data_IF_390388313651
#
_entry.id   IF_390388313651
#
_cell.length_a   1.000
_cell.length_b   1.000
_cell.length_c   1.000
_cell.angle_alpha   90.00
_cell.angle_beta   90.00
_cell.angle_gamma   90.00
#
_symmetry.space_group_name_H-M   'P 1'
#
loop_
_entity.id
_entity.type
_entity.pdbx_description
1 polymer ?
#
# COMPACT_ATOMS: atom_id res chain seq x y z
N UNK A 1 18.00 6.54 7.45
CA UNK A 1 16.83 5.83 7.11
C UNK A 1 16.62 4.71 8.51
N UNK A 2 17.26 3.75 9.00
CA UNK A 2 17.23 3.02 10.00
C UNK A 2 16.42 3.82 11.59
N UNK A 3 17.12 4.82 11.43
CA UNK A 3 15.97 5.45 12.77
C UNK A 3 14.84 6.17 12.14
N UNK A 4 14.71 6.48 11.64
CA UNK A 4 13.36 6.62 10.74
C UNK A 4 12.42 5.41 10.58
N UNK A 5 13.26 4.44 10.19
CA UNK A 5 12.67 2.95 10.49
C UNK A 5 11.85 2.54 11.70
N UNK A 6 13.22 2.96 12.37
CA UNK A 6 12.68 1.89 14.38
C UNK A 6 11.57 3.21 14.51
N UNK A 7 11.43 4.36 14.39
CA UNK A 7 11.06 5.49 14.99
C UNK A 7 9.16 4.83 14.25
N UNK A 8 8.88 4.83 13.04
CA UNK A 8 8.30 4.66 12.40
C UNK A 8 7.43 3.38 12.96
N UNK A 9 8.14 2.08 13.21
CA UNK A 9 7.79 0.85 13.55
C UNK A 9 7.22 0.86 15.13
N UNK A 10 7.74 1.42 16.03
CA UNK A 10 7.32 2.25 16.93
C UNK A 10 6.05 3.28 17.28
N UNK A 11 6.51 4.05 16.24
CA UNK A 11 5.02 4.90 16.26
C UNK A 11 3.72 4.68 15.99
N UNK A 12 3.95 2.97 15.00
CA UNK A 12 2.34 2.38 14.56
C UNK A 12 2.24 1.31 15.66
N UNK A 13 3.46 1.12 15.94
CA UNK A 13 3.01 0.04 17.65
C UNK A 13 2.03 0.57 18.75
N UNK A 14 2.76 1.61 19.12
CA UNK A 14 2.64 2.52 20.26
C UNK A 14 0.80 3.30 19.67
N UNK A 15 0.64 3.65 18.57
CA UNK A 15 -0.74 4.01 18.22
C UNK A 15 -1.72 2.86 17.84
N UNK A 16 -1.28 1.34 17.55
CA UNK A 16 -2.06 0.57 17.61
C UNK A 16 -2.56 0.01 19.48
N UNK A 17 -1.72 0.10 20.09
CA UNK A 17 -1.81 0.01 21.49
C UNK A 17 -2.45 1.23 22.46
N UNK A 18 -2.69 2.43 21.87
CA UNK A 18 -3.33 3.25 22.18
C UNK A 18 -5.08 3.27 22.33
N UNK A 19 -5.43 2.39 21.20
CA UNK A 19 -6.89 2.65 20.94
C UNK A 19 -7.63 1.17 21.36
N UNK A 20 -8.57 1.33 22.25
CA UNK A 20 -9.66 -0.08 22.36
C UNK A 20 -10.31 -0.50 21.38
N UNK A 21 -9.63 -0.57 20.38
CA UNK A 21 -10.27 -0.85 18.91
C UNK A 21 -10.03 -2.50 18.34
N UNK A 22 -11.15 -3.22 17.75
CA UNK A 22 -10.39 -4.41 17.05
C UNK A 22 -9.13 -4.14 16.30
N UNK A 23 -8.33 -5.41 16.59
CA UNK A 23 -7.07 -5.26 15.47
C UNK A 23 -7.30 -4.80 14.30
N UNK A 24 -8.48 -5.42 13.70
CA UNK A 24 -8.58 -4.80 12.44
C UNK A 24 -8.82 -3.61 11.63
N UNK A 25 -9.97 -3.44 12.65
CA UNK A 25 -10.29 -1.52 12.57
C UNK A 25 -8.99 -0.88 12.45
N UNK A 26 -8.14 -0.88 13.98
CA UNK A 26 -6.99 -0.15 13.69
C UNK A 26 -6.29 -0.14 12.87
N UNK A 27 -6.12 -1.35 12.58
CA UNK A 27 -5.03 -1.87 10.82
C UNK A 27 -5.10 -0.85 9.84
N UNK A 28 -7.28 -0.60 9.42
CA UNK A 28 -7.16 0.21 8.25
C UNK A 28 -7.17 1.39 8.64
N UNK A 29 -7.13 1.51 9.74
CA UNK A 29 -6.05 3.50 10.15
C UNK A 29 -4.95 3.81 9.55
N UNK A 30 -3.88 2.48 10.28
CA UNK A 30 -2.84 2.94 10.36
C UNK A 30 -2.65 2.72 8.83
N UNK A 31 -3.08 1.58 8.26
CA UNK A 31 -2.79 2.09 6.37
C UNK A 31 -3.23 2.45 5.93
N UNK A 32 -3.96 2.99 6.28
CA UNK A 32 -4.70 4.51 5.62
C UNK A 32 -3.75 5.76 5.39
N UNK A 33 -3.20 5.89 6.97
CA UNK A 33 -2.15 6.81 7.30
C UNK A 33 -0.48 5.96 6.46
N UNK A 34 -0.43 5.44 6.65
CA UNK A 34 1.04 4.70 5.75
C UNK A 34 0.56 5.06 4.45
N UNK A 35 -1.14 5.01 3.56
CA UNK A 35 -0.78 5.17 2.01
C UNK A 35 -0.89 6.69 1.82
N UNK A 36 -1.34 7.40 2.57
CA UNK A 36 -1.81 9.17 2.40
C UNK A 36 -0.43 9.41 2.38
N UNK A 37 0.23 9.31 3.34
CA UNK A 37 2.09 9.42 3.61
C UNK A 37 2.96 8.91 2.30
N UNK A 38 2.71 7.97 2.02
CA UNK A 38 3.58 7.49 0.53
C UNK A 38 2.94 8.12 -0.57
N UNK A 39 2.01 7.97 -0.61
CA UNK A 39 1.30 8.70 -1.34
C UNK A 39 1.14 10.13 -1.98
N UNK A 40 1.27 10.82 -0.94
CA UNK A 40 1.37 12.54 -0.88
C UNK A 40 3.22 12.53 -1.27
N UNK A 41 4.13 12.00 -0.36
CA UNK A 41 5.84 11.53 -0.78
C UNK A 41 5.90 11.38 -2.27
N UNK A 42 5.00 10.68 -3.03
CA UNK A 42 5.74 10.53 -4.04
C UNK A 42 5.09 11.42 -5.06
N UNK A 43 3.61 12.00 -5.03
CA UNK A 43 3.26 13.20 -5.90
C UNK A 43 4.21 13.95 -5.55
N UNK A 44 4.98 14.41 -4.08
CA UNK A 44 5.91 15.75 -3.85
C UNK A 44 7.18 15.28 -4.45
N UNK A 45 7.72 13.82 -4.82
CA UNK A 45 8.82 14.35 -5.54
C UNK A 45 8.90 13.98 -7.07
N UNK A 46 7.77 13.32 -7.50
CA UNK A 46 7.45 13.18 -9.05
C UNK A 46 6.96 14.62 -9.58
N UNK A 47 6.70 15.76 -8.75
CA UNK A 47 6.58 16.95 -9.13
C UNK A 47 7.64 18.28 -8.69
N UNK A 48 8.73 17.58 -8.80
CA UNK A 48 9.93 18.11 -8.25
C UNK A 48 9.99 19.31 -7.01
N UNK A 49 9.06 18.87 -6.04
CA UNK A 49 8.98 20.06 -5.12
C UNK A 49 10.13 19.21 -3.50
N UNK A 50 10.14 18.58 -3.52
CA UNK A 50 11.10 17.31 -2.78
C UNK A 50 12.62 16.71 -4.05
N UNK A 51 13.11 17.43 -3.18
CA UNK A 51 14.32 16.15 -3.79
C UNK A 51 14.61 14.43 -3.44
N UNK A 52 15.29 14.14 -4.16
CA UNK A 52 15.51 12.38 -4.32
C UNK A 52 15.92 12.38 -2.41
N UNK A 53 16.92 12.83 -1.51
CA UNK A 53 17.28 12.46 -0.72
C UNK A 53 16.39 12.72 0.41
N UNK A 54 15.31 13.39 0.65
CA UNK A 54 14.26 13.91 1.58
C UNK A 54 12.88 12.51 1.30
N UNK A 55 12.67 12.44 -0.09
CA UNK A 55 11.71 11.29 -0.89
C UNK A 55 12.21 10.54 -0.30
N UNK A 56 13.96 9.94 -0.02
CA UNK A 56 13.85 8.01 0.35
C UNK A 56 14.17 8.39 1.74
N UNK A 57 14.30 9.36 2.62
CA UNK A 57 14.64 9.66 4.49
C UNK A 57 12.77 9.06 4.71
N UNK A 58 11.54 9.98 3.81
CA UNK A 58 10.27 10.11 3.71
C UNK A 58 9.80 8.55 4.03
N UNK A 59 10.40 7.86 2.68
CA UNK A 59 9.97 6.49 2.01
C UNK A 59 10.23 5.33 2.94
N UNK A 60 11.30 5.46 3.83
CA UNK A 60 11.42 4.97 5.04
C UNK A 60 10.61 4.25 5.84
N UNK A 61 9.59 5.31 6.36
CA UNK A 61 8.37 4.92 6.66
C UNK A 61 7.71 3.89 6.33
N UNK A 62 7.85 3.24 4.97
CA UNK A 62 7.27 1.97 4.72
C UNK A 62 8.21 0.70 5.09
N UNK A 63 9.14 0.86 5.63
CA UNK A 63 9.84 -0.42 6.04
C UNK A 63 9.42 -0.63 7.69
N UNK A 64 8.72 0.63 8.22
CA UNK A 64 8.43 0.20 9.69
C UNK A 64 7.25 -0.04 9.52
N UNK A 65 6.36 0.18 8.77
CA UNK A 65 5.12 0.04 8.24
C UNK A 65 5.15 -1.90 7.90
N UNK A 66 5.91 -1.73 7.21
CA UNK A 66 6.00 -3.37 6.62
C UNK A 66 5.97 -4.39 8.02
N UNK A 67 7.42 -3.37 8.46
CA UNK A 67 7.81 -4.45 9.58
C UNK A 67 6.66 -4.66 10.59
N UNK A 68 5.65 -3.66 10.73
CA UNK A 68 4.40 -3.90 12.39
C UNK A 68 3.53 -4.22 11.51
N UNK A 69 3.47 -4.68 9.96
CA UNK A 69 2.01 -5.17 9.76
C UNK A 69 2.35 -6.60 9.48
N UNK A 70 3.43 -6.96 8.70
CA UNK A 70 4.02 -8.79 9.00
C UNK A 70 4.14 -8.85 10.74
N UNK A 71 4.21 -8.51 11.72
CA UNK A 71 4.26 -8.58 12.70
C UNK A 71 2.68 -8.96 13.33
N UNK A 72 1.93 -8.15 13.37
CA UNK A 72 0.46 -7.86 13.71
C UNK A 72 -0.44 -9.13 13.05
N UNK A 73 -0.03 -8.79 11.51
CA UNK A 73 -1.12 -10.61 11.00
C UNK A 73 -0.44 -11.65 11.74
N UNK A 74 0.91 -12.10 11.54
CA UNK A 74 1.66 -13.07 12.08
C UNK A 74 1.05 -13.48 13.88
N UNK A 75 0.88 -12.39 14.60
CA UNK A 75 0.47 -12.59 16.36
C UNK A 75 -0.79 -13.20 15.89
N UNK A 76 -1.90 -12.80 15.02
CA UNK A 76 -3.68 -12.89 14.65
C UNK A 76 -3.79 -13.62 13.71
N UNK A 77 -2.82 -15.12 13.52
CA UNK A 77 -2.95 -15.75 12.82
C UNK A 77 -3.42 -15.48 11.32
N UNK A 78 -3.14 -13.95 10.35
CA UNK A 78 -4.36 -13.61 9.34
C UNK A 78 -3.79 -14.69 8.54
N UNK A 79 -5.30 -15.04 7.52
CA UNK A 79 -5.15 -16.00 6.48
C UNK A 79 -4.22 -15.41 5.27
N UNK A 80 -3.76 -14.08 4.93
CA UNK A 80 -3.10 -13.46 3.86
C UNK A 80 -1.91 -13.18 4.29
N UNK A 81 -1.07 -13.15 5.89
CA UNK A 81 -0.27 -13.26 5.95
C UNK A 81 0.88 -13.85 4.96
N UNK A 82 0.82 -14.85 4.49
CA UNK A 82 1.59 -15.46 3.49
C UNK A 82 2.20 -14.46 1.91
N UNK A 83 1.03 -13.81 1.87
CA UNK A 83 0.67 -12.76 0.71
C UNK A 83 1.19 -11.31 1.01
N UNK A 84 0.77 -10.38 2.29
CA UNK A 84 1.35 -9.46 2.67
C UNK A 84 2.86 -9.85 2.97
N UNK A 85 3.54 -10.80 3.48
CA UNK A 85 4.79 -10.93 3.62
C UNK A 85 6.09 -10.77 2.58
N UNK A 86 5.43 -11.25 1.51
CA UNK A 86 6.20 -11.07 0.24
C UNK A 86 5.63 -9.68 -0.54
N UNK A 87 4.38 -9.37 -0.12
CA UNK A 87 4.58 -7.94 -0.77
C UNK A 87 5.36 -6.76 0.24
N UNK A 88 5.53 -7.11 1.62
CA UNK A 88 5.95 -6.21 2.29
C UNK A 88 7.61 -6.26 1.91
N UNK A 89 8.24 -7.28 1.91
CA UNK A 89 9.42 -7.95 1.66
C UNK A 89 9.74 -7.28 0.55
N UNK A 90 9.12 -6.89 -0.80
CA UNK A 90 9.09 -6.62 -2.15
C UNK A 90 9.28 -4.72 -1.48
N UNK A 91 8.68 -4.20 -0.82
CA UNK A 91 8.62 -2.54 -0.58
C UNK A 91 10.14 -2.49 0.53
N UNK A 92 10.28 -3.44 1.29
CA UNK A 92 11.57 -3.36 2.13
C UNK A 92 12.80 -3.44 1.39
N UNK A 93 12.84 -4.65 0.79
CA UNK A 93 14.31 -4.43 0.02
C UNK A 93 14.27 -3.33 -0.92
N UNK A 94 13.37 -2.77 -1.69
CA UNK A 94 13.60 -2.04 -2.88
C UNK A 94 13.90 -0.70 -2.13
N UNK A 95 13.39 -0.30 -0.85
CA UNK A 95 13.85 0.99 -0.39
C UNK A 95 15.39 0.73 0.33
N UNK A 96 15.51 -0.43 1.04
CA UNK A 96 17.07 -0.41 1.03
C UNK A 96 17.62 -0.31 -0.10
N UNK A 97 17.13 -0.88 -0.87
CA UNK A 97 18.18 -0.51 -2.40
C UNK A 97 18.19 1.11 -2.97
N UNK A 98 17.34 1.64 -2.56
CA UNK A 98 17.21 2.98 -3.10
C UNK A 98 17.87 3.92 -2.06
N UNK A 99 18.44 3.70 -0.61
CA UNK A 99 18.88 4.40 0.15
C UNK A 99 20.69 3.84 -0.07
N UNK A 100 20.98 2.70 -0.50
CA UNK A 100 22.36 1.94 -0.66
C UNK A 100 22.98 3.05 -2.07
N UNK A 101 22.14 2.59 -3.31
CA UNK A 101 22.63 2.54 -4.92
C UNK A 101 22.50 4.58 -5.08
N UNK A 102 21.26 4.84 -4.78
CA UNK A 102 20.73 6.32 -4.81
C UNK A 102 20.70 6.63 -6.17
N UNK A 103 19.93 5.27 -7.02
CA UNK A 103 19.47 5.08 -8.54
C UNK A 103 18.33 6.38 -8.51
N UNK A 104 18.94 7.09 -9.62
CA UNK A 104 17.30 8.05 -9.82
C UNK A 104 16.25 7.53 -10.60
N UNK A 105 16.53 6.80 -11.45
CA UNK A 105 15.43 6.14 -12.25
C UNK A 105 14.81 5.22 -11.37
N UNK A 106 15.48 4.83 -10.32
CA UNK A 106 14.55 3.37 -9.30
C UNK A 106 14.21 4.01 -8.64
N UNK A 107 14.35 4.91 -8.46
CA UNK A 107 13.65 6.10 -7.03
C UNK A 107 13.09 7.11 -7.51
N UNK A 108 12.69 6.98 -8.45
CA UNK A 108 11.45 7.67 -10.08
C UNK A 108 10.22 6.50 -10.12
N UNK A 109 10.87 5.26 -10.27
CA UNK A 109 10.10 3.42 -10.68
C UNK A 109 9.18 3.75 -8.94
N UNK A 110 9.77 3.67 -8.04
CA UNK A 110 9.58 3.58 -6.64
C UNK A 110 8.37 4.75 -6.08
N UNK A 111 8.85 5.68 -6.35
CA UNK A 111 7.49 6.61 -6.56
C UNK A 111 6.73 6.61 -6.71
N UNK A 112 6.25 5.98 -8.60
CA UNK A 112 5.54 5.42 -9.42
C UNK A 112 4.50 4.33 -8.57
N UNK A 113 5.32 3.60 -8.23
CA UNK A 113 5.11 2.80 -7.67
C UNK A 113 4.07 2.70 -6.29
N UNK A 114 4.54 3.63 -5.69
CA UNK A 114 3.46 4.02 -4.59
C UNK A 114 2.79 4.90 -5.00
N UNK A 115 2.04 5.63 -6.01
CA UNK A 115 1.14 6.07 -6.04
C UNK A 115 0.29 4.96 -6.57
N UNK A 116 0.38 3.76 -6.32
CA UNK A 116 -0.69 2.34 -6.48
C UNK A 116 -1.25 2.47 -5.08
N UNK A 117 -1.10 2.99 -4.09
CA UNK A 117 -1.45 3.42 -2.33
C UNK A 117 -2.80 4.27 -2.85
N UNK A 118 -3.02 4.86 -3.45
CA UNK A 118 -4.63 5.54 -3.86
C UNK A 118 -5.37 4.75 -3.76
N UNK A 119 -5.27 3.41 -4.15
CA UNK A 119 -6.68 2.38 -3.86
C UNK A 119 -6.73 2.15 -2.34
N UNK A 120 -5.89 2.23 -1.22
CA UNK A 120 -5.47 1.27 0.09
C UNK A 120 -6.84 2.49 0.71
N UNK A 121 -7.00 3.82 0.67
CA UNK A 121 -8.43 3.80 1.68
C UNK A 121 -9.66 3.75 0.96
N UNK A 122 -9.62 3.48 -0.12
CA UNK A 122 -11.04 2.79 -0.76
C UNK A 122 -11.20 1.14 -0.65
N UNK A 123 -10.03 0.23 -0.22
CA UNK A 123 -10.39 -0.69 0.29
C UNK A 123 -10.33 -0.95 1.63
N UNK A 124 -9.83 -0.42 2.32
CA UNK A 124 -10.29 0.01 3.55
C UNK A 124 -11.08 0.20 4.52
N UNK A 125 -11.47 1.49 3.82
CA UNK A 125 -13.15 1.26 3.91
C UNK A 125 -14.36 0.47 3.15
N UNK A 126 -14.06 -0.14 2.01
CA UNK A 126 -14.97 -1.44 2.20
C UNK A 126 -15.02 -2.45 2.88
N UNK A 127 -13.87 -2.56 3.42
CA UNK A 127 -13.95 -4.07 4.36
C UNK A 127 -13.80 -3.67 5.74
N UNK A 128 -14.10 -2.44 6.13
CA UNK A 128 -14.30 -2.31 7.59
C UNK A 128 -15.92 -1.97 7.20
N UNK A 129 -16.56 -1.68 6.20
CA UNK A 129 -18.07 -1.21 6.10
C UNK A 129 -18.52 -2.65 6.31
N UNK A 130 -17.97 -3.66 5.27
CA UNK A 130 -18.21 -5.05 5.44
C UNK A 130 -18.19 -5.75 6.54
N UNK A 131 -17.78 -5.55 7.50
CA UNK A 131 -16.77 -6.37 8.51
C UNK A 131 -17.40 -5.63 9.72
N UNK A 132 -18.21 -4.57 9.38
CA UNK A 132 -19.08 -4.13 10.56
C UNK A 132 -20.34 -4.06 10.08
N UNK A 133 -21.18 -4.57 9.23
CA UNK A 133 -22.42 -4.91 8.71
C UNK A 133 -22.84 -3.23 8.23
N UNK A 134 -22.23 -2.53 7.59
CA UNK A 134 -22.34 -1.06 7.60
C UNK A 134 -22.64 -0.86 6.28
N UNK A 135 -23.07 -2.24 5.21
CA UNK A 135 -23.04 -1.78 3.63
C UNK A 135 -24.53 -1.17 3.37
N UNK A 136 -24.77 -1.35 3.89
CA UNK A 136 -26.34 0.03 3.62
C UNK A 136 -26.41 1.43 4.02
N UNK A 137 -24.87 1.71 4.54
CA UNK A 137 -24.72 3.16 5.19
C UNK A 137 -24.49 4.03 3.63
N UNK A 138 -25.73 5.46 3.69
CA UNK A 138 -26.24 6.01 2.79
C UNK A 138 -25.73 7.47 3.48
N UNK A 139 -25.10 8.55 2.67
CA UNK A 139 -24.59 9.60 2.87
C UNK A 139 -24.79 10.07 1.76
N UNK A 140 -25.90 11.66 2.05
CA UNK A 140 -26.54 12.62 0.67
C UNK A 140 -26.98 11.56 -0.27
N UNK A 141 -27.67 10.92 0.17
CA UNK A 141 -28.82 9.75 -1.34
C UNK A 141 -27.48 8.31 -1.83
N UNK A 142 -26.18 8.67 -1.32
CA UNK A 142 -24.92 7.98 -1.84
C UNK A 142 -24.92 6.69 -0.66
N UNK A 143 -25.25 5.39 -1.22
CA UNK A 143 -24.86 4.19 -0.54
C UNK A 143 -22.86 4.29 -0.53
N UNK A 144 -22.20 4.36 0.60
CA UNK A 144 -20.77 4.62 0.87
C UNK A 144 -20.26 3.24 0.53
N UNK A 145 -20.52 2.06 0.61
CA UNK A 145 -20.03 0.56 0.42
C UNK A 145 -19.94 0.72 -1.34
N UNK A 146 -21.00 1.29 -1.99
CA UNK A 146 -20.89 0.83 -3.10
C UNK A 146 -19.59 2.11 -3.65
N UNK A 147 -19.95 3.25 -3.37
CA UNK A 147 -19.39 4.09 -4.36
C UNK A 147 -17.64 3.69 -3.63
N UNK A 148 -17.09 3.12 -2.50
CA UNK A 148 -16.12 2.93 -2.36
C UNK A 148 -15.87 1.82 -3.18
N UNK A 149 -16.65 1.08 -3.65
CA UNK A 149 -16.39 -0.67 -3.82
C UNK A 149 -15.72 0.20 -5.60
N UNK A 150 -16.35 0.83 -6.10
CA UNK A 150 -16.51 1.45 -7.51
C UNK A 150 -15.14 2.19 -7.59
N UNK A 151 -14.71 2.78 -6.84
CA UNK A 151 -13.53 3.67 -6.58
C UNK A 151 -12.26 2.57 -6.63
N UNK A 152 -12.61 1.97 -5.60
CA UNK A 152 -11.54 0.52 -5.77
C UNK A 152 -11.15 0.37 -6.75
N UNK A 153 -12.12 -0.10 -7.42
CA UNK A 153 -11.90 -0.92 -8.78
C UNK A 153 -11.06 -0.08 -9.53
N UNK A 154 -11.91 1.23 -9.87
CA UNK A 154 -11.00 2.35 -11.05
C UNK A 154 -10.00 2.44 -10.74
N UNK A 155 -9.72 2.98 -9.27
CA UNK A 155 -7.73 3.19 -8.87
C UNK A 155 -7.14 2.10 -8.59
N UNK A 156 -7.68 0.84 -8.56
CA UNK A 156 -7.00 -0.68 -8.47
C UNK A 156 -6.62 -0.47 -10.00
N UNK A 157 -7.25 -0.63 -10.80
CA UNK A 157 -7.35 -0.88 -12.05
C UNK A 157 -6.02 -0.33 -12.63
N UNK A 158 -6.79 1.58 -12.59
CA UNK A 158 -5.99 1.97 -13.49
C UNK A 158 -4.24 2.47 -12.51
N UNK A 159 -3.90 2.15 -11.54
CA UNK A 159 -2.85 2.45 -11.16
C UNK A 159 -2.15 1.13 -10.91
N UNK A 160 -2.66 -0.10 -10.41
CA UNK A 160 -2.00 -0.95 -10.12
C UNK A 160 -2.06 -1.80 -11.29
N UNK A 161 -3.28 -2.36 -12.50
CA UNK A 161 -2.59 -3.33 -13.86
C UNK A 161 -2.40 -2.27 -14.47
N UNK A 162 -2.99 -1.35 -15.41
CA UNK A 162 -2.28 -0.96 -16.50
C UNK A 162 -1.01 -0.18 -16.32
N UNK A 163 -1.02 0.26 -14.88
CA UNK A 163 0.14 1.51 -14.79
C UNK A 163 1.48 0.51 -14.37
N UNK A 164 1.08 -0.85 -13.65
CA UNK A 164 1.73 -1.28 -13.16
C UNK A 164 2.74 -2.38 -14.31
N UNK A 165 2.03 -2.65 -15.01
CA UNK A 165 2.66 -3.44 -16.13
C UNK A 165 3.40 -2.21 -17.34
N UNK A 166 2.79 -1.39 -17.16
CA UNK A 166 3.88 0.24 -17.97
C UNK A 166 5.35 0.30 -17.11
N UNK A 167 5.21 -0.22 -15.82
CA UNK A 167 6.01 -0.07 -14.62
C UNK A 167 7.15 -1.39 -15.23
N UNK A 168 6.44 -2.56 -15.17
CA UNK A 168 7.14 -3.52 -15.50
C UNK A 168 7.99 -3.05 -17.14
N UNK A 169 7.32 -3.18 -17.68
CA UNK A 169 7.81 -2.81 -19.52
C UNK A 169 9.16 -2.00 -19.50
N UNK A 170 9.14 -0.39 -18.55
CA UNK A 170 10.32 0.41 -18.57
C UNK A 170 11.40 -0.41 -17.34
N UNK A 171 11.09 -1.39 -16.58
CA UNK A 171 12.22 -1.60 -15.96
C UNK A 171 12.68 -2.88 -16.12
N UNK A 172 11.85 -3.67 -17.08
CA UNK A 172 12.38 -5.14 -17.96
C UNK A 172 13.79 -4.68 -18.28
N UNK A 173 14.82 -5.53 -17.63
CA UNK A 173 16.28 -6.11 -17.88
C UNK A 173 17.39 -4.46 -17.29
N UNK A 174 16.82 -3.57 -16.48
CA UNK A 174 17.31 -2.63 -15.49
C UNK A 174 18.28 -2.88 -14.47
N UNK A 175 17.78 -3.53 -13.53
CA UNK A 175 18.53 -4.82 -13.08
C UNK A 175 17.83 -5.57 -11.71
N UNK A 176 18.55 -5.72 -10.86
CA UNK A 176 17.26 -7.07 -9.86
C UNK A 176 16.17 -6.75 -9.72
N UNK A 177 15.65 -5.54 -9.41
CA UNK A 177 14.47 -5.31 -8.97
C UNK A 177 13.36 -5.49 -9.96
N UNK A 178 13.79 -5.33 -11.55
CA UNK A 178 13.12 -5.62 -12.25
C UNK A 178 12.18 -7.05 -11.62
N UNK A 179 12.68 -8.05 -11.26
CA UNK A 179 11.93 -9.49 -10.81
C UNK A 179 10.93 -8.92 -10.09
N UNK A 180 10.94 -8.32 -8.97
CA UNK A 180 10.52 -7.90 -8.11
C UNK A 180 9.32 -6.90 -8.15
N UNK A 181 9.34 -6.48 -9.45
CA UNK A 181 8.21 -5.14 -9.98
C UNK A 181 7.39 -6.43 -10.56
N UNK A 182 7.90 -7.35 -11.08
CA UNK A 182 6.75 -8.84 -12.17
C UNK A 182 5.91 -9.20 -11.22
N UNK A 183 6.54 -9.68 -9.86
CA UNK A 183 6.45 -10.41 -8.68
C UNK A 183 5.25 -9.45 -8.26
N UNK A 184 5.65 -8.59 -7.97
CA UNK A 184 4.26 -7.25 -7.25
C UNK A 184 3.35 -6.89 -8.16
N UNK A 185 3.57 -7.30 -9.41
CA UNK A 185 2.86 -6.81 -10.69
C UNK A 185 1.33 -7.63 -10.53
N UNK A 186 1.98 -9.00 -10.53
CA UNK A 186 1.56 -10.69 -10.75
C UNK A 186 0.77 -10.77 -9.17
N UNK A 187 0.94 -9.81 -8.66
CA UNK A 187 -0.12 -10.25 -7.36
C UNK A 187 -0.52 -9.37 -7.16
N UNK A 188 -0.67 -8.36 -7.83
CA UNK A 188 -1.89 -6.93 -7.85
C UNK A 188 -2.97 -7.35 -9.20
N UNK A 189 -2.75 -8.43 -10.13
CA UNK A 189 -3.48 -9.08 -10.93
C UNK A 189 -4.37 -10.07 -10.09
N UNK A 190 -3.23 -10.74 -9.25
CA UNK A 190 -4.16 -12.02 -8.16
C UNK A 190 -5.42 -11.32 -7.59
N UNK A 191 -4.54 -10.35 -6.53
CA UNK A 191 -5.34 -9.27 -5.81
C UNK A 191 -6.86 -8.46 -6.81
N UNK A 192 -6.67 -8.37 -7.73
CA UNK A 192 -7.93 -7.62 -8.62
C UNK A 192 -8.60 -8.55 -8.89
N UNK A 193 -8.15 -9.89 -9.39
CA UNK A 193 -8.98 -10.66 -9.51
C UNK A 193 -10.14 -11.24 -8.16
N UNK A 194 -9.81 -11.26 -7.04
CA UNK A 194 -10.51 -11.48 -6.00
C UNK A 194 -11.34 -10.32 -5.70
N UNK A 195 -10.91 -9.04 -5.99
CA UNK A 195 -11.89 -7.62 -6.07
C UNK A 195 -12.89 -8.31 -6.36
N UNK A 196 -12.96 -8.25 -8.04
CA UNK A 196 -14.11 -8.11 -8.79
C UNK A 196 -14.93 -9.44 -8.56
N UNK A 197 -14.21 -10.46 -8.07
CA UNK A 197 -14.77 -12.15 -8.11
C UNK A 197 -15.90 -11.75 -6.95
N UNK A 198 -15.65 -10.56 -5.91
CA UNK A 198 -15.85 -10.55 -4.18
C UNK A 198 -17.16 -8.95 -4.78
N UNK A 199 -16.71 -7.90 -5.60
CA UNK A 199 -17.50 -7.16 -5.49
C UNK A 199 -18.45 -7.60 -6.48
N UNK A 200 -18.55 -8.53 -7.51
CA UNK A 200 -19.92 -8.40 -7.99
C UNK A 200 -21.22 -9.39 -7.76
N UNK A 201 -20.44 -9.86 -5.97
CA UNK A 201 -21.40 -10.42 -5.45
C UNK A 201 -22.16 -9.28 -4.64
N UNK A 202 -21.76 -8.55 -4.86
CA UNK A 202 -22.47 -7.16 -3.76
C UNK A 202 -22.84 -5.75 -4.82
N UNK A 203 -22.53 -6.20 -5.95
CA UNK A 203 -23.51 -5.33 -7.19
C UNK A 203 -24.74 -5.18 -7.44
#
# INVERSE_FOLDING_TARGET
MILNTLLSALFFYAFDLSFCLKYKDINFIISNIHASITFLNSVLFLTEIIDMSLYIQISAISIGYGIYDIYILKINNDRNFKNMLIHHLIIIIANIWLYIFNDFFMTRIAAFNYLTEISTPFLNLSLYLYQNNKTKLYIANCNLFKISNIMLILTFFIFRIVFGLYLVKITLFYNNLSFLQIILWLLNVYWFYKILKNSIKFI
#
